data_IF_740629064088
#
_entry.id   IF_740629064088
#
_cell.length_a   1.000
_cell.length_b   1.000
_cell.length_c   1.000
_cell.angle_alpha   90.00
_cell.angle_beta   90.00
_cell.angle_gamma   90.00
#
_symmetry.space_group_name_H-M   'P 1'
#
loop_
_entity.id
_entity.type
_entity.pdbx_description
1 polymer ?
#
# COMPACT_ATOMS: atom_id res chain seq x y z
N UNK A 1 -5.36 1.09 12.17
CA UNK A 1 -4.16 1.12 11.91
C UNK A 1 -3.36 2.66 11.57
N UNK A 2 -2.30 2.80 11.45
CA UNK A 2 -1.42 3.83 11.36
C UNK A 2 -1.58 3.99 9.38
N UNK A 3 -2.20 5.48 8.32
CA UNK A 3 -2.26 5.02 7.26
C UNK A 3 -0.54 5.44 6.72
N UNK A 4 -0.64 5.19 5.69
CA UNK A 4 0.78 5.00 4.70
C UNK A 4 0.97 6.85 4.41
N UNK A 5 1.84 6.82 4.45
CA UNK A 5 2.61 8.12 3.59
C UNK A 5 1.40 8.77 2.18
N UNK A 6 1.31 10.10 1.59
CA UNK A 6 0.71 10.20 0.24
C UNK A 6 1.48 9.47 -0.25
N UNK A 7 1.38 9.01 -1.28
CA UNK A 7 2.22 8.48 -2.79
C UNK A 7 0.84 8.50 -3.84
N UNK A 8 1.56 8.16 -5.25
CA UNK A 8 1.41 8.00 -6.31
C UNK A 8 2.32 6.84 -7.12
N UNK A 9 1.73 6.20 -8.04
CA UNK A 9 2.36 5.06 -8.74
C UNK A 9 2.47 3.85 -8.11
N UNK A 10 2.23 3.69 -7.11
CA UNK A 10 2.54 2.34 -6.22
C UNK A 10 1.24 1.39 -7.13
N UNK A 11 1.55 -0.14 -6.67
CA UNK A 11 1.25 -0.98 -7.07
C UNK A 11 0.25 -1.69 -5.81
N UNK A 12 -1.23 -1.97 -6.48
CA UNK A 12 -2.15 -2.68 -5.46
C UNK A 12 -2.15 -3.54 -6.17
N UNK A 13 -3.28 -4.53 -4.75
CA UNK A 13 -3.63 -5.69 -5.43
C UNK A 13 -4.55 -6.57 -3.97
N UNK A 14 -5.38 -7.36 -4.50
CA UNK A 14 -6.38 -7.81 -3.38
C UNK A 14 -5.49 -9.21 -3.42
N UNK A 15 -5.38 -9.58 -2.13
CA UNK A 15 -5.05 -11.18 -1.87
C UNK A 15 -5.75 -11.94 -1.34
N UNK A 16 -6.25 -13.23 -1.58
CA UNK A 16 -6.86 -14.13 -0.58
C UNK A 16 -8.36 -13.90 -0.32
N UNK A 17 -8.92 -12.66 -1.15
CA UNK A 17 -9.79 -12.44 -0.90
C UNK A 17 -10.26 -11.34 0.01
N UNK A 18 -9.39 -11.39 0.91
CA UNK A 18 -9.38 -10.56 2.21
C UNK A 18 -8.56 -9.03 2.58
N UNK A 19 -7.00 -9.43 1.56
CA UNK A 19 -6.44 -8.74 1.70
C UNK A 19 -5.82 -7.55 1.03
N UNK A 20 -5.96 -6.18 1.28
CA UNK A 20 -5.41 -5.26 -0.09
C UNK A 20 -4.00 -5.13 0.22
N UNK A 21 -3.19 -5.61 -1.02
CA UNK A 21 -1.71 -5.08 -0.47
C UNK A 21 -1.03 -3.99 -1.94
N UNK A 22 -0.55 -2.83 -1.07
CA UNK A 22 -0.12 -1.77 -1.29
C UNK A 22 1.79 -1.75 -1.17
N UNK A 23 1.93 -1.92 -2.50
CA UNK A 23 3.51 -2.09 -2.79
C UNK A 23 4.06 -0.86 -3.47
N UNK A 24 5.40 -0.43 -2.53
CA UNK A 24 6.12 1.20 -3.08
C UNK A 24 5.33 2.72 -3.34
N UNK A 25 5.52 2.55 -4.57
CA UNK A 25 5.19 3.90 -5.35
C UNK A 25 6.26 4.53 -5.10
N UNK A 26 5.52 6.33 -4.89
CA UNK A 26 6.55 7.29 -4.87
C UNK A 26 5.84 8.99 -4.32
N UNK A 27 6.61 9.80 -3.59
CA UNK A 27 6.20 11.15 -3.22
C UNK A 27 7.19 11.79 -4.00
N UNK A 28 7.00 13.23 -3.91
CA UNK A 28 7.14 14.14 -4.98
C UNK A 28 9.17 14.01 -4.42
N UNK A 29 9.32 13.24 -3.44
CA UNK A 29 10.84 13.20 -2.54
C UNK A 29 11.14 12.15 -2.74
N UNK A 30 10.70 11.03 -2.24
CA UNK A 30 10.54 9.81 -2.19
C UNK A 30 10.43 9.00 -2.93
N UNK A 31 11.23 7.77 -3.38
CA UNK A 31 10.37 6.69 -3.87
C UNK A 31 10.52 5.45 -2.85
N UNK A 32 9.18 4.74 -2.74
CA UNK A 32 8.76 3.81 -1.73
C UNK A 32 9.12 2.55 -2.13
N UNK A 33 9.48 1.80 -1.23
CA UNK A 33 9.73 -0.09 -1.42
C UNK A 33 9.18 -0.59 0.02
N UNK A 34 8.46 -0.40 0.35
CA UNK A 34 7.62 -0.88 1.35
C UNK A 34 6.11 -1.68 1.13
N UNK A 35 6.15 -2.42 1.86
CA UNK A 35 4.54 -3.06 1.63
C UNK A 35 3.18 -3.09 2.80
N UNK A 36 2.11 -2.20 2.27
CA UNK A 36 0.98 -1.84 3.34
C UNK A 36 0.05 -3.01 2.99
N UNK A 37 -0.23 -3.35 4.11
CA UNK A 37 -1.43 -4.62 4.29
C UNK A 37 -2.46 -3.91 4.90
N UNK A 38 -3.51 -3.82 4.35
CA UNK A 38 -4.86 -4.01 4.73
C UNK A 38 -5.73 -4.90 4.98
N UNK A 39 -6.22 -5.36 6.39
CA UNK A 39 -7.43 -6.07 6.39
C UNK A 39 -9.01 -5.75 5.69
N UNK A 40 -9.26 -6.44 4.55
CA UNK A 40 -10.80 -5.72 4.99
C UNK A 40 -12.06 -6.46 5.47
N UNK A 41 -11.67 -7.31 6.45
CA UNK A 41 -12.50 -8.41 7.41
C UNK A 41 -12.53 -7.29 8.70
N UNK A 42 -11.62 -6.80 9.10
CA UNK A 42 -10.92 -6.56 10.46
C UNK A 42 -12.23 -5.06 10.98
#
# INVERSE_FOLDING_TARGET
GLPPSPRSDHTAAVHADRYLLIFGGASHTTCFNDLHVLDLES
#
